data_IF_326035856520
#
_entry.id   IF_326035856520
#
_cell.length_a   1.000
_cell.length_b   1.000
_cell.length_c   1.000
_cell.angle_alpha   90.00
_cell.angle_beta   90.00
_cell.angle_gamma   90.00
#
_symmetry.space_group_name_H-M   'P 1'
#
loop_
_entity.id
_entity.type
_entity.pdbx_description
1 polymer ?
#
# COMPACT_ATOMS: atom_id res chain seq x y z
N UNK A 1 -3.63 44.61 61.36
CA UNK A 1 -4.04 45.67 60.05
C UNK A 1 -3.43 44.62 59.00
N UNK A 2 -4.51 44.07 58.57
CA UNK A 2 -3.42 43.41 56.98
C UNK A 2 -4.04 44.53 55.65
N UNK A 3 -2.41 44.72 55.30
CA UNK A 3 -2.48 45.58 53.80
C UNK A 3 -1.85 44.55 52.97
N UNK A 4 -2.94 43.97 52.17
CA UNK A 4 -2.88 43.53 51.15
C UNK A 4 -1.38 43.54 49.84
N UNK A 5 -1.02 42.50 50.02
CA UNK A 5 -0.24 41.81 48.86
C UNK A 5 -0.72 40.79 48.28
N UNK A 6 -1.56 41.38 46.72
CA UNK A 6 -2.03 40.67 46.19
C UNK A 6 -1.47 39.66 45.00
N UNK A 7 -0.60 39.00 45.30
CA UNK A 7 0.04 38.03 44.17
C UNK A 7 -0.06 36.38 44.29
N UNK A 8 -0.81 36.27 44.17
CA UNK A 8 -1.01 34.41 44.43
C UNK A 8 -0.43 33.76 43.75
N UNK A 9 0.65 33.00 43.78
CA UNK A 9 1.26 32.20 43.55
C UNK A 9 0.70 31.31 41.93
N UNK A 10 1.42 32.20 41.01
CA UNK A 10 1.07 31.38 39.68
C UNK A 10 1.09 29.97 39.66
N UNK A 11 0.14 28.95 39.78
CA UNK A 11 0.29 27.84 39.94
C UNK A 11 0.79 27.26 38.29
N UNK A 12 2.20 26.93 38.11
CA UNK A 12 2.63 26.71 36.95
C UNK A 12 2.55 24.97 37.22
N UNK A 13 1.08 24.72 36.90
CA UNK A 13 0.49 23.75 36.72
C UNK A 13 1.01 23.72 34.59
N UNK A 14 2.35 23.16 34.68
CA UNK A 14 2.15 22.77 33.31
C UNK A 14 1.86 21.87 32.71
N UNK A 15 0.09 22.09 32.31
CA UNK A 15 -0.55 21.06 31.71
C UNK A 15 0.33 21.04 30.24
N UNK A 16 0.95 20.08 30.21
CA UNK A 16 1.39 19.46 29.03
C UNK A 16 0.56 19.05 28.23
N UNK A 17 -0.21 20.11 27.13
CA UNK A 17 -1.31 19.73 26.76
C UNK A 17 -0.63 18.58 25.54
N UNK A 18 -1.36 16.96 26.48
CA UNK A 18 -1.15 15.69 25.72
C UNK A 18 -2.53 16.33 24.61
N UNK A 19 -2.28 16.26 23.54
CA UNK A 19 -2.88 16.22 22.47
C UNK A 19 -3.27 14.92 22.30
N UNK A 20 -4.16 14.28 23.09
CA UNK A 20 -4.94 13.27 22.55
C UNK A 20 -5.58 13.67 21.22
N UNK A 21 -4.34 13.32 19.91
CA UNK A 21 -5.16 13.28 18.67
C UNK A 21 -6.13 12.14 18.55
N UNK A 22 -7.50 12.36 18.96
CA UNK A 22 -8.42 11.20 18.77
C UNK A 22 -8.57 11.18 17.47
N UNK A 23 -7.78 10.67 16.48
CA UNK A 23 -8.06 10.42 15.36
C UNK A 23 -8.07 8.93 15.03
N UNK A 24 -9.40 8.10 14.96
CA UNK A 24 -9.92 6.80 14.37
C UNK A 24 -8.84 6.07 13.56
N UNK A 25 -7.54 6.36 13.63
CA UNK A 25 -6.74 5.65 12.44
C UNK A 25 -5.90 5.24 13.28
N UNK A 26 -4.99 3.87 12.54
CA UNK A 26 -3.73 2.89 13.47
C UNK A 26 -2.12 4.70 12.90
N UNK A 27 -1.60 4.36 13.33
CA UNK A 27 -0.24 4.51 13.10
C UNK A 27 0.06 4.18 11.83
N UNK A 28 0.95 5.08 11.05
CA UNK A 28 1.94 4.70 9.89
C UNK A 28 2.07 3.21 9.78
N UNK A 29 1.93 2.37 8.54
CA UNK A 29 2.80 0.80 9.03
C UNK A 29 2.22 0.06 9.52
N UNK A 30 0.59 0.52 9.87
CA UNK A 30 -0.14 -0.20 10.45
C UNK A 30 -2.07 -0.83 10.44
N UNK A 31 -2.35 -1.61 10.23
CA UNK A 31 -3.84 -1.15 10.12
C UNK A 31 -4.91 -1.68 11.12
N UNK A 32 -5.88 -1.09 11.29
CA UNK A 32 -6.82 -1.27 12.61
C UNK A 32 -7.78 -3.17 12.23
N UNK A 33 -7.47 -3.51 13.54
CA UNK A 33 -8.33 -4.71 13.54
C UNK A 33 -9.82 -4.29 14.21
N UNK A 34 -10.60 -5.25 14.45
CA UNK A 34 -12.51 -5.24 14.28
C UNK A 34 -12.27 -4.64 16.13
N UNK A 35 -11.50 -4.92 16.88
CA UNK A 35 -11.47 -4.22 18.26
C UNK A 35 -10.96 -3.22 18.72
N UNK A 36 -10.05 -2.33 17.43
CA UNK A 36 -9.27 -1.56 17.71
C UNK A 36 -8.00 -1.78 18.19
N UNK A 37 -7.36 -2.57 17.96
CA UNK A 37 -5.88 -3.04 18.00
C UNK A 37 -5.18 -2.96 16.94
N UNK A 38 -4.00 -2.21 16.44
CA UNK A 38 -3.31 -1.96 15.55
C UNK A 38 -2.27 -3.02 15.28
N UNK A 39 -1.94 -3.26 14.42
CA UNK A 39 -1.69 -4.25 13.68
C UNK A 39 -0.83 -3.98 12.90
N UNK A 40 0.69 -4.78 12.72
CA UNK A 40 1.88 -4.25 11.70
C UNK A 40 1.29 -4.70 10.31
N UNK A 41 1.32 -4.11 9.00
CA UNK A 41 0.99 -4.54 8.00
C UNK A 41 1.83 -5.40 7.39
N UNK A 42 1.29 -6.64 6.31
CA UNK A 42 2.72 -7.10 5.83
C UNK A 42 3.39 -6.83 5.02
N UNK A 43 4.61 -7.36 5.09
CA UNK A 43 5.87 -6.90 3.95
C UNK A 43 5.34 -7.14 2.87
N UNK A 44 6.09 -6.35 1.74
CA UNK A 44 6.09 -6.56 0.07
C UNK A 44 6.66 -8.32 0.12
N UNK A 45 5.34 -9.07 -0.80
CA UNK A 45 5.61 -10.49 -0.84
C UNK A 45 4.98 -11.26 -0.30
N UNK A 46 4.18 -10.88 0.83
CA UNK A 46 3.72 -11.45 1.46
C UNK A 46 1.80 -11.00 1.56
N UNK A 47 1.17 -12.09 2.25
CA UNK A 47 -0.64 -11.56 2.56
C UNK A 47 -0.79 -11.63 3.97
N UNK A 48 -1.77 -11.60 4.57
CA UNK A 48 -2.70 -11.66 5.69
C UNK A 48 -3.34 -12.64 5.70
N UNK A 49 -2.65 -13.43 6.62
CA UNK A 49 -3.43 -14.86 7.33
C UNK A 49 -3.99 -14.66 8.10
N UNK A 50 -3.72 -14.19 9.19
CA UNK A 50 -4.29 -14.21 10.40
C UNK A 50 -3.30 -12.72 10.88
N UNK A 51 -4.23 -11.57 11.61
CA UNK A 51 -4.06 -10.09 12.46
C UNK A 51 -3.58 -11.05 13.25
N UNK A 52 -2.44 -9.81 14.14
CA UNK A 52 -1.64 -9.97 14.92
C UNK A 52 -2.36 -10.12 16.61
N UNK A 53 -1.96 -10.98 17.41
CA UNK A 53 -3.36 -11.36 18.98
C UNK A 53 -2.64 -9.97 19.82
N UNK A 54 -1.76 -9.65 19.79
CA UNK A 54 -1.67 -8.01 20.81
C UNK A 54 -1.10 -6.86 20.01
N UNK A 55 -1.34 -6.05 20.52
CA UNK A 55 -1.37 -3.90 19.75
C UNK A 55 0.60 -4.16 19.29
N UNK A 56 0.53 -3.81 18.03
CA UNK A 56 1.90 -3.86 18.07
C UNK A 56 2.82 -4.74 17.30
N UNK A 57 2.01 -6.74 18.07
CA UNK A 57 2.79 -7.37 17.41
C UNK A 57 2.38 -8.10 15.71
N UNK A 58 3.62 -8.85 15.36
CA UNK A 58 3.46 -8.89 13.85
C UNK A 58 2.37 -9.92 13.82
N UNK A 59 1.20 -9.79 12.56
CA UNK A 59 0.73 -10.72 11.57
C UNK A 59 1.18 -11.43 11.19
N UNK A 60 0.34 -13.18 10.71
CA UNK A 60 0.94 -13.96 10.29
C UNK A 60 0.97 -13.86 8.89
N UNK A 61 1.61 -13.39 7.99
CA UNK A 61 2.36 -12.73 6.88
C UNK A 61 2.65 -14.22 5.83
N UNK A 62 2.40 -15.23 5.63
CA UNK A 62 2.90 -16.12 4.37
C UNK A 62 2.72 -15.67 3.29
N UNK A 63 4.17 -16.13 2.25
CA UNK A 63 4.21 -15.49 1.42
C UNK A 63 3.70 -15.68 -0.14
N UNK A 64 3.51 -14.91 -1.18
CA UNK A 64 2.75 -15.45 -2.40
C UNK A 64 3.50 -16.33 -3.07
N UNK A 65 2.80 -16.72 -4.01
CA UNK A 65 3.11 -18.14 -4.58
C UNK A 65 3.84 -17.41 -6.11
N UNK A 66 5.12 -17.86 -5.79
CA UNK A 66 6.30 -17.46 -6.91
C UNK A 66 5.76 -17.62 -8.89
N UNK A 67 6.11 -16.65 -9.09
CA UNK A 67 5.35 -17.07 -10.98
C UNK A 67 3.92 -16.82 -11.11
N UNK A 68 3.08 -17.19 -10.08
CA UNK A 68 1.31 -16.76 -10.26
C UNK A 68 0.66 -15.52 -9.53
N UNK A 69 1.54 -15.52 -8.46
CA UNK A 69 0.59 -14.27 -7.59
C UNK A 69 1.93 -13.59 -6.67
N UNK A 70 1.61 -12.09 -6.72
CA UNK A 70 2.75 -11.08 -5.88
C UNK A 70 2.08 -10.28 -4.75
N UNK A 71 2.41 -9.17 -4.22
CA UNK A 71 2.56 -8.20 -3.51
C UNK A 71 3.75 -7.21 -3.45
N UNK A 72 3.36 -5.84 -4.20
CA UNK A 72 4.60 -5.14 -4.66
C UNK A 72 4.50 -3.77 -3.71
N UNK A 73 3.64 -3.72 -2.65
CA UNK A 73 2.84 -2.73 -1.43
C UNK A 73 2.79 -3.89 -0.22
N UNK A 74 3.31 -3.07 1.10
CA UNK A 74 2.99 -3.07 2.40
C UNK A 74 1.38 -3.26 2.46
N UNK A 75 0.87 -4.43 3.19
CA UNK A 75 -0.81 -4.72 2.90
C UNK A 75 -0.91 -5.29 4.04
N UNK A 76 -2.68 -5.38 4.03
CA UNK A 76 -3.43 -6.43 5.08
C UNK A 76 -4.66 -6.81 4.10
N UNK A 77 -3.82 -7.31 3.21
CA UNK A 77 -4.81 -7.93 1.89
C UNK A 77 -4.85 -9.65 1.93
N UNK A 78 -6.08 -10.33 2.26
CA UNK A 78 -6.29 -11.65 2.72
C UNK A 78 -5.58 -12.29 1.51
N UNK A 79 -5.37 -11.57 0.58
CA UNK A 79 -4.80 -12.91 -1.23
C UNK A 79 -4.33 -11.97 -1.45
N UNK A 80 -2.66 -12.50 -2.29
CA UNK A 80 -1.82 -11.66 -3.30
C UNK A 80 -2.88 -11.55 -4.46
N UNK A 81 -1.87 -9.85 -5.20
CA UNK A 81 -2.39 -10.09 -6.59
C UNK A 81 -2.02 -11.05 -7.53
N UNK A 82 -2.76 -11.46 -8.24
CA UNK A 82 -2.71 -12.09 -9.73
C UNK A 82 -1.49 -11.63 -10.55
N UNK A 83 -0.59 -12.22 -10.98
CA UNK A 83 0.43 -11.74 -11.94
C UNK A 83 -0.13 -11.53 -13.13
N UNK A 84 0.21 -10.70 -14.12
CA UNK A 84 -0.04 -10.23 -15.50
C UNK A 84 -0.20 -11.59 -16.18
N UNK A 85 -1.14 -11.86 -17.58
CA UNK A 85 -0.96 -12.94 -18.49
C UNK A 85 -0.29 -11.76 -19.50
N UNK A 86 1.07 -12.20 -20.55
CA UNK A 86 1.12 -11.18 -21.31
C UNK A 86 0.19 -11.71 -22.05
N UNK A 87 -0.11 -11.02 -23.46
CA UNK A 87 -0.79 -11.90 -24.43
C UNK A 87 0.00 -12.22 -26.07
N UNK A 88 0.29 -14.07 -25.88
CA UNK A 88 1.05 -14.19 -26.92
C UNK A 88 1.46 -13.39 -28.46
N UNK A 89 0.39 -13.24 -28.69
CA UNK A 89 0.00 -12.73 -30.36
C UNK A 89 1.01 -11.34 -30.40
N UNK A 90 0.72 -10.72 -29.26
CA UNK A 90 0.60 -9.30 -29.45
C UNK A 90 1.95 -8.27 -27.88
N UNK A 91 1.88 -9.25 -27.70
CA UNK A 91 2.95 -8.96 -26.51
C UNK A 91 4.28 -9.55 -26.02
N UNK A 92 5.20 -9.50 -25.35
CA UNK A 92 6.49 -9.90 -24.86
C UNK A 92 6.73 -9.60 -23.58
N UNK A 93 7.00 -10.88 -23.02
CA UNK A 93 7.42 -10.56 -21.48
C UNK A 93 8.88 -10.39 -21.11
N UNK A 94 8.49 -8.74 -20.55
CA UNK A 94 9.64 -8.07 -20.57
C UNK A 94 10.88 -8.69 -19.13
N UNK A 95 9.92 -8.84 -18.35
CA UNK A 95 10.13 -8.81 -16.75
C UNK A 95 8.99 -10.22 -16.53
N UNK A 96 9.76 -11.95 -15.75
CA UNK A 96 9.05 -12.09 -14.90
C UNK A 96 8.31 -11.53 -13.60
N UNK A 97 7.46 -12.44 -12.67
CA UNK A 97 6.84 -12.27 -12.09
C UNK A 97 7.30 -12.97 -10.78
N UNK A 98 7.73 -12.45 -10.26
CA UNK A 98 7.85 -12.94 -8.76
C UNK A 98 7.07 -12.48 -7.12
N UNK A 99 7.07 -12.74 -6.08
CA UNK A 99 6.04 -12.18 -5.15
C UNK A 99 6.69 -11.37 -4.99
N UNK A 100 7.16 -10.36 -5.02
CA UNK A 100 7.22 -8.88 -4.91
C UNK A 100 6.78 -8.41 -6.45
N UNK A 101 6.76 -8.77 -7.34
CA UNK A 101 6.91 -7.41 -8.66
C UNK A 101 5.70 -8.34 -9.91
N UNK A 102 5.14 -7.89 -9.86
CA UNK A 102 4.32 -8.09 -11.39
C UNK A 102 5.13 -8.50 -12.77
N UNK A 103 4.60 -9.17 -13.44
CA UNK A 103 5.02 -9.52 -14.61
C UNK A 103 4.46 -8.17 -15.78
N UNK A 104 5.97 -7.61 -16.20
CA UNK A 104 5.84 -6.74 -17.11
C UNK A 104 5.71 -7.22 -18.38
N UNK A 105 4.83 -7.09 -19.51
CA UNK A 105 4.73 -7.54 -20.58
C UNK A 105 4.76 -5.92 -21.70
N UNK A 106 5.62 -6.10 -22.33
CA UNK A 106 5.52 -4.66 -23.98
C UNK A 106 4.88 -5.10 -25.51
N UNK A 107 4.55 -4.08 -25.69
CA UNK A 107 3.86 -4.82 -27.36
C UNK A 107 4.91 -5.29 -27.66
N UNK A 108 4.86 -5.97 -28.63
CA UNK A 108 5.67 -6.05 -29.97
C UNK A 108 5.79 -4.74 -30.86
N UNK A 109 6.83 -5.24 -31.52
CA UNK A 109 7.30 -4.32 -32.80
C UNK A 109 6.14 -3.95 -33.24
N UNK A 110 5.77 -2.79 -34.42
CA UNK A 110 4.62 -2.42 -34.95
C UNK A 110 3.34 -2.39 -33.81
N UNK A 111 3.24 -2.29 -32.64
CA UNK A 111 1.86 -2.19 -31.93
C UNK A 111 2.33 -0.75 -30.91
N UNK A 112 1.34 -0.48 -30.49
CA UNK A 112 1.35 0.43 -29.27
C UNK A 112 0.27 0.36 -28.39
N UNK A 113 0.75 0.54 -27.35
CA UNK A 113 -0.39 0.10 -25.65
C UNK A 113 -1.20 1.32 -26.01
N UNK A 114 -2.70 1.06 -26.20
CA UNK A 114 -3.69 1.66 -25.86
C UNK A 114 -4.62 1.67 -24.49
N UNK A 115 -5.17 2.10 -23.46
CA UNK A 115 -5.45 1.32 -22.53
C UNK A 115 -4.78 0.20 -22.52
N UNK A 116 -5.35 -0.96 -22.18
CA UNK A 116 -4.37 -2.54 -21.80
C UNK A 116 -4.77 -3.15 -22.78
N UNK A 117 -3.92 -2.98 -23.83
CA UNK A 117 -4.31 -3.49 -25.29
C UNK A 117 -3.00 -2.91 -26.39
N UNK A 118 -2.48 -4.19 -26.74
CA UNK A 118 -1.77 -4.02 -28.09
C UNK A 118 -2.26 -3.25 -29.15
N UNK A 119 -2.45 -2.56 -29.82
CA UNK A 119 -3.15 -2.29 -31.20
C UNK A 119 -1.95 -1.48 -32.02
N UNK A 120 -2.05 -2.16 -33.68
CA UNK A 120 -1.03 -1.82 -35.26
C UNK A 120 -1.04 -0.78 -34.50
N UNK A 121 -0.06 0.20 -34.96
CA UNK A 121 0.49 1.33 -34.81
C UNK A 121 -0.04 1.90 -36.44
N UNK A 122 -1.32 2.23 -36.73
CA UNK A 122 -1.85 2.79 -37.88
C UNK A 122 -1.46 3.96 -38.37
N UNK A 123 -0.12 3.42 -39.42
CA UNK A 123 0.57 5.28 -40.21
C UNK A 123 -0.82 5.52 -41.14
N UNK A 124 -1.16 6.25 -40.77
CA UNK A 124 -2.54 6.95 -41.35
C UNK A 124 -1.64 8.20 -42.51
N UNK A 125 -1.34 7.81 -43.68
CA UNK A 125 -1.16 8.27 -44.97
C UNK A 125 -2.45 9.45 -45.02
N UNK A 126 -2.37 10.27 -44.58
CA UNK A 126 -2.85 11.41 -44.63
C UNK A 126 -2.88 12.10 -46.27
N UNK A 127 -3.73 11.20 -47.49
CA UNK A 127 -3.51 11.86 -48.87
C UNK A 127 -4.13 13.19 -48.30
N UNK A 128 -3.93 13.92 -48.08
CA UNK A 128 -4.62 15.57 -48.78
C UNK A 128 -4.79 15.54 -50.06
N UNK A 129 -6.23 15.28 -50.27
CA UNK A 129 -7.05 15.89 -51.56
C UNK A 129 -6.95 17.62 -51.62
#
# INVERSE_FOLDING_TARGET
>A
MHLLWLFPLILFETGSSFRIESSSSCPPNQFPRNDGICCELCPIGTYLLESCQDPGSRSLCPPCKEGTTYMDEQNNMTMCKRCSVCDPETEVKERECDIKNNRQCVCCEGFHRKRNKCELKIHVEEKGG
#
